data_IF_945375907573
#
_entry.id   IF_945375907573
#
_cell.length_a   1.000
_cell.length_b   1.000
_cell.length_c   1.000
_cell.angle_alpha   90.00
_cell.angle_beta   90.00
_cell.angle_gamma   90.00
#
_symmetry.space_group_name_H-M   'P 1'
#
loop_
_entity.id
_entity.type
_entity.pdbx_description
1 polymer ?
#
# COMPACT_ATOMS: atom_id res chain seq x y z
N UNK A 1 -22.56 21.15 -51.55
CA UNK A 1 -23.29 20.12 -50.46
C UNK A 1 -22.53 20.59 -48.97
N UNK A 2 -23.59 20.89 -48.20
CA UNK A 2 -22.94 21.06 -47.01
C UNK A 2 -22.30 20.27 -46.34
N UNK A 3 -20.97 20.49 -45.49
CA UNK A 3 -20.00 19.53 -45.21
C UNK A 3 -20.77 18.96 -43.83
N UNK A 4 -21.22 17.77 -44.12
CA UNK A 4 -21.69 16.89 -42.74
C UNK A 4 -21.33 16.30 -41.73
N UNK A 5 -19.87 16.28 -42.37
CA UNK A 5 -18.85 15.26 -41.23
C UNK A 5 -18.57 16.29 -40.33
N UNK A 6 -18.91 18.15 -39.95
CA UNK A 6 -18.25 18.13 -38.58
C UNK A 6 -19.53 17.47 -37.69
N UNK A 7 -20.38 17.31 -38.52
CA UNK A 7 -22.10 17.02 -37.65
C UNK A 7 -21.61 15.71 -37.22
N UNK A 8 -21.73 14.84 -37.84
CA UNK A 8 -21.39 13.67 -37.65
C UNK A 8 -20.06 13.66 -36.68
N UNK A 9 -18.81 14.24 -36.30
CA UNK A 9 -17.55 14.16 -35.26
C UNK A 9 -18.60 14.45 -33.82
N UNK A 10 -19.40 15.71 -33.92
CA UNK A 10 -20.30 15.98 -32.69
C UNK A 10 -21.26 14.94 -32.41
N UNK A 11 -21.63 14.29 -33.20
CA UNK A 11 -22.60 13.11 -33.40
C UNK A 11 -21.58 12.18 -32.20
N UNK A 12 -20.76 11.61 -32.54
CA UNK A 12 -20.03 10.27 -32.07
C UNK A 12 -19.53 10.79 -30.98
N UNK A 13 -18.75 12.21 -30.78
CA UNK A 13 -17.81 12.81 -29.60
C UNK A 13 -19.68 12.88 -28.35
N UNK A 14 -20.90 13.24 -28.70
CA UNK A 14 -21.84 13.04 -27.80
C UNK A 14 -22.09 11.98 -27.38
N UNK A 15 -22.27 10.83 -27.98
CA UNK A 15 -22.58 9.90 -27.72
C UNK A 15 -21.04 8.72 -27.31
N UNK A 16 -19.84 9.36 -27.05
CA UNK A 16 -19.14 8.62 -26.24
C UNK A 16 -18.95 9.43 -24.99
N UNK A 17 -19.12 10.56 -24.83
CA UNK A 17 -19.08 11.46 -23.90
C UNK A 17 -20.45 10.80 -22.81
N UNK A 18 -21.75 10.40 -23.55
CA UNK A 18 -22.90 9.99 -23.33
C UNK A 18 -22.57 8.61 -22.13
N UNK A 19 -21.59 8.04 -22.97
CA UNK A 19 -21.55 6.63 -22.33
C UNK A 19 -20.34 6.50 -21.19
N UNK A 20 -19.27 7.38 -21.58
CA UNK A 20 -18.44 7.71 -20.41
C UNK A 20 -18.94 8.18 -19.53
N UNK A 21 -19.82 9.63 -18.97
CA UNK A 21 -20.10 10.20 -18.36
C UNK A 21 -21.38 9.73 -17.64
N UNK A 22 -22.32 8.72 -18.24
CA UNK A 22 -23.43 8.61 -17.69
C UNK A 22 -23.22 6.78 -17.13
N UNK A 23 -23.01 6.05 -18.20
CA UNK A 23 -23.42 4.40 -18.90
C UNK A 23 -22.48 3.64 -17.84
N UNK A 24 -20.75 4.54 -17.54
CA UNK A 24 -19.80 3.69 -17.05
C UNK A 24 -19.88 4.25 -15.58
N UNK A 25 -20.02 5.23 -15.07
CA UNK A 25 -19.97 5.84 -13.16
C UNK A 25 -21.51 4.86 -13.15
N UNK A 26 -22.82 4.27 -13.59
CA UNK A 26 -23.84 3.55 -13.74
C UNK A 26 -23.51 2.13 -13.53
N UNK A 27 -22.88 1.69 -14.41
CA UNK A 27 -22.14 0.33 -14.56
C UNK A 27 -21.48 0.20 -13.14
N UNK A 28 -20.39 1.13 -13.20
CA UNK A 28 -19.85 0.96 -11.98
C UNK A 28 -20.01 0.98 -10.53
N UNK A 29 -20.71 1.69 -10.20
CA UNK A 29 -21.87 1.95 -9.21
C UNK A 29 -22.85 1.04 -8.97
N UNK A 30 -23.58 -0.20 -9.69
CA UNK A 30 -24.41 -1.20 -9.93
C UNK A 30 -23.53 -2.61 -9.46
N UNK A 31 -21.81 -2.53 -10.19
CA UNK A 31 -21.13 -3.84 -9.88
C UNK A 31 -20.28 -4.08 -8.99
N UNK A 32 -19.95 -2.82 -8.41
CA UNK A 32 -19.06 -2.41 -6.98
C UNK A 32 -19.89 -1.82 -6.21
N UNK A 33 -19.67 -2.30 -5.11
CA UNK A 33 -19.88 -1.93 -3.53
C UNK A 33 -19.20 -0.66 -3.17
N UNK A 34 -19.53 0.79 -3.48
CA UNK A 34 -19.35 1.86 -3.15
C UNK A 34 -19.39 1.65 -1.67
N UNK A 35 -17.36 1.92 -1.03
CA UNK A 35 -17.00 2.24 0.00
C UNK A 35 -16.53 3.50 0.49
N UNK A 36 -16.93 4.07 1.36
CA UNK A 36 -16.27 6.00 1.23
C UNK A 36 -14.44 5.62 2.33
N UNK A 37 -14.31 6.22 1.86
CA UNK A 37 -12.65 6.45 2.57
C UNK A 37 -13.02 7.38 3.75
N UNK A 38 -12.15 7.17 5.30
CA UNK A 38 -12.59 7.42 6.25
C UNK A 38 -11.09 8.17 6.34
N UNK A 39 -10.58 8.56 5.25
CA UNK A 39 -9.28 9.45 4.92
C UNK A 39 -7.79 9.09 5.94
N UNK A 40 -7.82 7.52 6.05
CA UNK A 40 -7.07 7.51 7.00
C UNK A 40 -7.03 7.86 8.44
N UNK A 41 -7.99 8.46 9.03
CA UNK A 41 -8.11 8.93 9.81
C UNK A 41 -8.69 8.29 11.82
N UNK A 42 -8.76 7.00 11.22
CA UNK A 42 -8.76 5.77 12.36
C UNK A 42 -9.55 6.38 13.59
N UNK A 43 -10.94 6.94 13.17
CA UNK A 43 -11.81 7.43 14.10
C UNK A 43 -12.35 6.65 15.18
N UNK A 44 -12.10 4.89 15.20
CA UNK A 44 -12.52 4.03 16.09
C UNK A 44 -11.31 3.49 16.44
N UNK A 45 -10.38 4.51 16.52
CA UNK A 45 -9.24 4.12 17.51
C UNK A 45 -8.87 4.94 18.44
N UNK A 46 -8.76 5.46 19.93
CA UNK A 46 -8.63 6.15 20.82
C UNK A 46 -6.89 6.63 20.43
N UNK A 47 -7.37 8.12 20.70
CA UNK A 47 -6.03 9.21 20.61
C UNK A 47 -4.94 9.01 22.03
N UNK A 48 -3.66 9.52 21.58
CA UNK A 48 -2.97 9.46 22.44
C UNK A 48 -3.23 10.49 23.31
N UNK A 49 -3.34 10.37 24.82
CA UNK A 49 -3.65 11.12 25.78
C UNK A 49 -2.69 11.80 26.50
N UNK A 50 -1.10 11.55 25.63
CA UNK A 50 -0.22 11.52 26.82
C UNK A 50 1.20 12.36 25.75
N UNK A 51 1.86 13.26 26.22
CA UNK A 51 3.35 13.48 25.56
C UNK A 51 4.11 12.35 25.78
N UNK A 52 4.97 11.99 24.82
CA UNK A 52 6.13 10.91 24.82
C UNK A 52 7.24 11.02 25.01
N UNK A 53 7.83 10.93 25.95
CA UNK A 53 9.56 11.12 25.91
C UNK A 53 9.91 10.19 24.92
N UNK A 54 11.15 10.34 24.83
CA UNK A 54 11.91 9.31 23.27
C UNK A 54 13.02 8.96 23.95
N UNK A 55 13.83 9.25 25.20
CA UNK A 55 14.35 8.49 25.91
C UNK A 55 13.99 7.60 26.90
N UNK A 56 12.76 7.19 27.53
CA UNK A 56 12.23 6.33 27.82
C UNK A 56 11.67 5.43 26.73
N UNK A 57 10.98 5.85 25.96
CA UNK A 57 10.38 5.30 24.71
C UNK A 57 11.88 4.16 24.10
N UNK A 58 12.86 4.71 23.56
CA UNK A 58 14.10 4.04 23.75
C UNK A 58 14.78 2.39 24.35
N UNK A 59 14.05 2.97 25.61
CA UNK A 59 14.55 2.14 26.87
C UNK A 59 13.33 0.87 26.31
N UNK A 60 11.83 1.63 26.86
CA UNK A 60 10.93 1.05 26.70
C UNK A 60 10.72 -0.38 25.30
N UNK A 61 11.50 0.35 24.03
CA UNK A 61 11.05 -0.96 23.17
C UNK A 61 12.24 -1.79 22.75
N UNK A 62 13.71 -1.18 23.96
CA UNK A 62 15.04 -2.10 23.42
C UNK A 62 14.66 -3.39 24.81
N UNK A 63 14.07 -2.71 25.47
CA UNK A 63 13.43 -3.27 26.83
C UNK A 63 12.67 -4.10 27.55
N UNK A 64 11.86 -3.26 28.02
CA UNK A 64 10.89 -4.24 28.90
C UNK A 64 9.63 -4.13 27.66
N UNK A 65 9.18 -3.48 26.36
CA UNK A 65 7.94 -3.42 25.66
C UNK A 65 8.93 -4.80 24.68
N UNK A 66 10.20 -5.23 24.58
CA UNK A 66 10.26 -6.31 24.52
C UNK A 66 10.13 -6.27 22.32
N UNK A 67 10.31 -5.39 22.09
CA UNK A 67 9.84 -5.48 20.55
C UNK A 67 10.92 -5.36 19.25
N UNK A 68 11.90 -6.00 20.00
CA UNK A 68 13.27 -5.96 19.33
C UNK A 68 13.93 -6.79 19.71
N UNK A 69 13.14 -8.25 20.15
CA UNK A 69 12.75 -9.56 20.46
C UNK A 69 12.11 -9.84 18.82
N UNK A 70 11.40 -9.34 17.96
CA UNK A 70 10.85 -9.40 17.12
C UNK A 70 11.21 -8.87 15.83
N UNK A 71 11.30 -7.71 16.35
CA UNK A 71 11.30 -6.41 15.17
C UNK A 71 12.92 -5.55 14.95
N UNK A 72 13.55 -6.01 13.37
CA UNK A 72 14.69 -5.09 13.12
C UNK A 72 14.30 -3.69 13.78
N UNK A 73 15.97 -2.65 13.84
CA UNK A 73 16.01 -1.33 13.35
C UNK A 73 16.61 -0.66 13.45
N UNK A 74 17.21 -1.51 11.77
CA UNK A 74 18.68 -1.75 11.11
C UNK A 74 19.06 -0.07 11.17
N UNK A 75 18.61 0.80 10.82
CA UNK A 75 19.33 2.36 11.16
C UNK A 75 20.26 2.30 12.77
N UNK A 76 19.02 2.49 13.34
CA UNK A 76 19.82 1.97 14.72
C UNK A 76 21.18 0.97 15.46
N UNK A 77 21.29 0.41 14.40
CA UNK A 77 22.09 -0.97 14.28
C UNK A 77 21.96 -2.34 14.81
N UNK A 78 20.25 -1.96 15.15
CA UNK A 78 19.80 -3.42 15.78
C UNK A 78 18.94 -4.11 14.73
N UNK A 79 19.31 -5.50 14.04
CA UNK A 79 19.68 -6.15 13.50
C UNK A 79 17.86 -7.59 14.06
N UNK A 80 17.33 -7.65 13.16
CA UNK A 80 16.31 -8.76 13.28
C UNK A 80 16.98 -10.22 14.00
N UNK A 81 16.03 -10.33 15.24
CA UNK A 81 16.37 -11.79 16.23
C UNK A 81 16.62 -12.71 15.12
N UNK A 82 16.39 -13.13 14.35
CA UNK A 82 16.13 -14.35 12.97
C UNK A 82 15.97 -13.77 11.53
N UNK A 83 16.37 -14.90 10.69
CA UNK A 83 16.18 -14.75 9.05
C UNK A 83 14.60 -14.41 8.76
N UNK A 84 14.06 -13.47 7.96
CA UNK A 84 12.74 -13.59 7.39
C UNK A 84 12.22 -14.87 6.99
N UNK A 85 12.67 -16.04 6.86
CA UNK A 85 12.16 -17.02 6.69
C UNK A 85 11.68 -17.90 8.02
N UNK A 86 12.77 -17.97 8.66
CA UNK A 86 12.51 -18.55 10.30
C UNK A 86 11.37 -17.61 11.03
N UNK A 87 11.62 -16.11 10.86
CA UNK A 87 10.13 -15.72 11.56
C UNK A 87 9.04 -15.47 10.94
N UNK A 88 8.80 -15.83 9.50
CA UNK A 88 7.63 -16.11 8.64
C UNK A 88 7.22 -17.42 9.08
N UNK A 89 8.12 -18.46 9.17
CA UNK A 89 7.55 -20.07 9.88
C UNK A 89 7.41 -20.00 11.32
N UNK A 90 7.68 -19.20 12.26
CA UNK A 90 7.60 -19.12 13.58
C UNK A 90 6.27 -17.82 13.65
N UNK A 91 6.04 -17.00 13.50
CA UNK A 91 5.08 -16.13 13.41
C UNK A 91 4.04 -16.04 12.19
N UNK A 92 4.14 -16.57 11.02
CA UNK A 92 3.37 -16.69 10.13
C UNK A 92 3.86 -15.37 8.86
N UNK A 93 3.81 -14.53 9.42
CA UNK A 93 4.93 -13.55 8.23
C UNK A 93 6.13 -12.82 9.45
N UNK A 94 7.19 -12.45 8.41
CA UNK A 94 8.61 -11.74 9.29
C UNK A 94 7.82 -10.38 9.97
N UNK A 95 7.80 -10.22 11.18
CA UNK A 95 7.62 -8.70 11.55
C UNK A 95 9.06 -7.56 10.69
N UNK A 96 7.79 -6.35 10.80
CA UNK A 96 8.25 -5.24 10.64
C UNK A 96 9.71 -4.41 11.15
N UNK A 97 10.76 -3.71 10.15
CA UNK A 97 11.56 -3.05 10.85
C UNK A 97 10.77 -2.01 10.72
N UNK A 98 11.11 -1.09 12.42
CA UNK A 98 10.19 -0.31 13.05
C UNK A 98 11.13 0.84 12.64
N UNK A 99 12.09 1.07 11.93
CA UNK A 99 12.85 2.38 11.52
C UNK A 99 11.91 3.32 11.30
N UNK A 100 10.93 3.23 10.38
CA UNK A 100 10.40 3.98 9.64
C UNK A 100 8.67 4.01 10.26
N UNK A 101 8.47 3.09 11.31
CA UNK A 101 7.07 2.68 11.92
C UNK A 101 6.48 4.27 12.21
N UNK A 102 7.34 5.15 12.65
CA UNK A 102 6.92 6.25 12.95
C UNK A 102 6.16 7.38 12.25
N UNK A 103 7.02 7.56 11.17
CA UNK A 103 6.09 8.37 9.68
C UNK A 103 5.22 7.73 9.33
N UNK A 104 5.63 6.10 8.80
CA UNK A 104 5.06 5.34 8.10
C UNK A 104 3.09 5.56 8.51
N UNK A 105 2.82 4.88 10.07
CA UNK A 105 1.86 4.34 10.57
C UNK A 105 1.02 5.65 11.44
N UNK A 106 0.08 5.44 10.87
CA UNK A 106 -0.76 6.92 12.07
C UNK A 106 -0.82 6.43 13.77
N UNK A 107 -0.72 7.82 14.00
CA UNK A 107 -0.14 7.60 15.27
C UNK A 107 -1.08 6.75 16.78
N UNK A 108 -2.68 7.33 16.38
CA UNK A 108 -3.49 6.06 16.56
C UNK A 108 -3.78 4.88 16.72
N UNK A 109 -3.32 4.45 15.35
CA UNK A 109 -3.12 3.26 14.72
C UNK A 109 -2.00 2.49 15.73
N UNK A 110 -0.47 2.74 15.37
CA UNK A 110 0.37 2.89 15.89
C UNK A 110 0.75 2.41 17.86
N UNK A 111 -0.17 3.22 18.39
CA UNK A 111 -0.90 2.94 20.30
C UNK A 111 -1.39 1.87 19.77
N UNK A 112 -2.66 2.21 19.67
CA UNK A 112 -3.32 0.61 19.90
C UNK A 112 -3.23 -0.69 18.68
N UNK A 113 -2.19 -0.35 17.98
CA UNK A 113 -1.14 -1.84 17.35
C UNK A 113 -0.45 -2.52 18.90
N UNK A 114 0.58 -1.72 19.34
CA UNK A 114 0.83 -2.06 20.64
C UNK A 114 0.63 -2.65 21.85
N UNK A 115 -0.90 -2.07 22.02
CA UNK A 115 -1.96 -2.39 23.02
C UNK A 115 -2.84 -3.53 22.51
N UNK A 116 -3.07 -3.34 21.58
CA UNK A 116 -4.29 -4.72 21.21
C UNK A 116 -3.96 -4.77 19.78
N UNK A 117 -2.96 -5.39 19.39
CA UNK A 117 -2.73 -5.99 17.75
C UNK A 117 -4.05 -6.30 17.15
N UNK A 118 -4.62 -7.11 17.48
CA UNK A 118 -5.81 -7.98 16.48
C UNK A 118 -7.17 -6.79 16.82
N UNK A 119 -7.30 -5.87 17.65
CA UNK A 119 -8.35 -4.56 17.02
C UNK A 119 -7.86 -3.78 16.25
N UNK A 120 -6.46 -2.95 16.08
CA UNK A 120 -6.10 -2.43 15.90
C UNK A 120 -6.21 -2.74 14.10
N UNK A 121 -5.33 -3.82 13.68
CA UNK A 121 -5.74 -4.48 12.48
C UNK A 121 -7.02 -5.07 11.99
N UNK A 122 -7.80 -4.74 13.00
CA UNK A 122 -9.25 -5.43 12.42
C UNK A 122 -9.34 -6.99 12.04
N UNK A 123 -8.76 -7.89 12.68
CA UNK A 123 -8.46 -9.30 12.39
C UNK A 123 -8.70 -10.00 14.01
N UNK A 124 -9.82 -9.53 14.68
CA UNK A 124 -10.41 -10.22 15.61
C UNK A 124 -11.42 -11.54 15.54
N UNK A 125 -12.16 -11.28 14.41
CA UNK A 125 -12.53 -12.55 13.83
C UNK A 125 -11.62 -14.00 13.28
N UNK A 126 -10.27 -13.63 13.42
CA UNK A 126 -9.48 -14.31 13.26
C UNK A 126 -8.48 -14.95 14.63
N UNK A 127 -8.63 -13.81 15.36
CA UNK A 127 -7.87 -14.18 16.49
C UNK A 127 -8.39 -13.76 17.91
N UNK A 128 -9.02 -14.58 18.07
CA UNK A 128 -10.31 -14.28 19.20
C UNK A 128 -9.68 -15.46 20.72
N UNK A 129 -9.31 -14.35 21.71
CA UNK A 129 -7.83 -14.70 22.87
C UNK A 129 -9.29 -15.74 23.59
N UNK A 130 -10.60 -15.61 23.69
CA UNK A 130 -11.47 -16.34 24.56
C UNK A 130 -11.21 -17.61 24.12
N UNK A 131 -10.73 -18.08 22.66
CA UNK A 131 -10.63 -19.48 21.94
C UNK A 131 -9.73 -19.88 22.18
N UNK A 132 -8.18 -19.08 22.78
CA UNK A 132 -7.30 -19.55 22.88
C UNK A 132 -6.43 -19.20 21.47
N UNK A 133 -6.97 -18.45 20.64
CA UNK A 133 -6.29 -17.61 18.92
C UNK A 133 -5.86 -16.47 19.13
N UNK A 134 -4.60 -16.59 19.47
CA UNK A 134 -3.91 -15.27 19.96
C UNK A 134 -2.96 -14.85 19.01
N UNK A 135 -3.12 -13.62 18.80
CA UNK A 135 -2.33 -12.96 17.66
C UNK A 135 -0.82 -13.21 17.87
N UNK A 136 0.02 -13.48 16.85
CA UNK A 136 1.46 -13.52 16.82
C UNK A 136 2.45 -12.13 17.22
N UNK A 137 1.76 -10.90 17.13
CA UNK A 137 2.49 -9.55 17.89
C UNK A 137 1.54 -9.72 18.79
N UNK A 138 1.92 -10.18 20.32
CA UNK A 138 1.46 -10.00 21.71
C UNK A 138 1.42 -8.72 21.98
N UNK A 139 -0.21 -8.38 22.69
CA UNK A 139 0.21 -7.11 23.10
C UNK A 139 0.96 -6.92 24.31
N UNK A 140 1.42 -5.45 24.33
CA UNK A 140 2.11 -5.19 25.40
C UNK A 140 1.50 -4.89 27.01
N UNK A 141 1.56 -4.95 27.53
CA UNK A 141 0.68 -5.51 28.86
C UNK A 141 1.17 -4.26 30.03
N UNK A 142 2.44 -3.15 30.00
CA UNK A 142 2.95 -2.33 30.62
C UNK A 142 4.44 -2.66 31.06
N UNK A 143 5.41 -1.92 31.45
CA UNK A 143 6.67 -2.59 31.93
C UNK A 143 6.53 -1.78 33.60
N UNK A 144 5.36 -1.63 34.55
CA UNK A 144 4.87 -1.23 35.66
C UNK A 144 4.96 0.40 35.84
N UNK A 145 4.90 0.94 35.24
CA UNK A 145 3.91 2.39 35.32
C UNK A 145 2.52 2.72 34.85
N UNK A 146 2.41 3.64 34.29
CA UNK A 146 1.05 4.01 33.11
C UNK A 146 1.15 3.42 31.62
N UNK A 147 0.68 2.29 31.40
CA UNK A 147 0.73 1.96 29.84
C UNK A 147 0.39 2.98 29.03
N UNK A 148 -0.23 3.98 28.85
CA UNK A 148 -0.82 5.16 28.26
C UNK A 148 0.61 5.79 28.18
N UNK A 149 1.09 5.95 28.88
CA UNK A 149 2.54 6.93 29.24
C UNK A 149 3.72 5.83 28.39
N UNK A 150 3.78 5.33 28.92
CA UNK A 150 4.82 4.25 28.35
C UNK A 150 4.48 4.00 26.94
N UNK A 151 3.48 3.48 26.50
CA UNK A 151 2.74 3.64 24.50
C UNK A 151 3.17 4.78 24.41
N UNK A 152 2.90 6.24 24.73
CA UNK A 152 2.86 7.40 24.59
C UNK A 152 5.14 7.48 23.74
N UNK A 153 5.32 7.27 25.06
CA UNK A 153 7.10 7.33 24.99
C UNK A 153 7.42 6.58 23.79
N UNK A 154 6.89 5.00 23.98
CA UNK A 154 7.67 4.12 22.38
C UNK A 154 6.82 4.94 20.97
N UNK A 155 5.92 5.45 21.31
CA UNK A 155 5.72 5.79 19.94
C UNK A 155 6.01 6.79 19.76
N UNK A 156 6.95 8.08 20.54
CA UNK A 156 7.40 9.17 20.53
C UNK A 156 8.73 8.82 19.95
N UNK A 157 9.82 7.91 20.58
CA UNK A 157 10.88 7.17 20.07
C UNK A 157 10.61 6.80 18.49
N UNK A 158 9.68 5.66 18.21
CA UNK A 158 9.61 5.79 16.68
C UNK A 158 9.07 6.87 15.95
N UNK A 159 8.60 7.74 16.26
CA UNK A 159 8.77 8.84 15.75
C UNK A 159 10.06 10.07 15.55
N UNK A 160 10.76 9.78 16.33
CA UNK A 160 11.95 10.39 16.44
C UNK A 160 13.15 9.83 15.41
N UNK A 161 13.17 8.36 15.62
CA UNK A 161 14.42 7.95 14.58
C UNK A 161 13.76 8.03 12.83
N UNK A 162 12.80 7.74 12.90
CA UNK A 162 11.99 7.87 11.43
C UNK A 162 12.76 8.97 10.63
N UNK A 163 12.60 8.78 9.46
CA UNK A 163 12.57 9.80 8.28
C UNK A 163 11.81 10.76 8.20
N UNK A 164 11.69 11.91 7.67
CA UNK A 164 10.66 13.25 7.57
C UNK A 164 9.89 12.86 6.82
N UNK A 165 8.67 13.27 6.90
CA UNK A 165 7.77 12.97 6.08
C UNK A 165 7.83 13.46 4.53
N UNK A 166 8.56 14.16 4.30
CA UNK A 166 9.22 14.76 2.82
C UNK A 166 10.57 13.47 2.35
N UNK A 167 11.29 12.58 3.29
CA UNK A 167 12.09 11.73 2.84
C UNK A 167 11.70 10.21 2.83
N UNK A 168 10.21 10.51 3.06
CA UNK A 168 9.47 8.93 3.31
C UNK A 168 8.88 8.75 1.44
N UNK A 169 9.93 7.59 0.88
CA UNK A 169 9.80 7.38 -0.19
C UNK A 169 8.80 6.00 -0.55
N UNK A 170 8.25 6.30 -1.79
CA UNK A 170 7.03 5.14 -1.83
C UNK A 170 7.45 4.10 -1.83
N UNK A 171 8.49 3.89 -2.24
CA UNK A 171 9.46 2.19 -1.92
C UNK A 171 9.54 2.01 -0.39
N UNK A 172 9.97 2.97 0.84
CA UNK A 172 10.00 2.94 1.58
C UNK A 172 8.73 2.59 2.48
N UNK A 173 7.51 3.47 1.75
CA UNK A 173 6.30 3.03 2.44
C UNK A 173 5.60 1.81 2.41
N UNK A 174 5.81 1.69 0.95
CA UNK A 174 5.50 0.21 0.24
C UNK A 174 6.42 -1.29 1.57
N UNK A 175 7.66 -1.29 0.98
CA UNK A 175 8.45 -2.13 1.89
C UNK A 175 8.03 -2.42 3.07
N UNK A 176 7.84 -1.29 4.09
CA UNK A 176 7.25 -1.52 5.57
C UNK A 176 5.99 -1.60 5.99
N UNK A 177 4.95 -1.50 4.68
CA UNK A 177 3.11 -1.35 4.86
C UNK A 177 2.97 -2.70 4.33
N UNK A 178 3.15 -3.40 3.05
CA UNK A 178 3.03 -4.20 1.93
C UNK A 178 4.02 -5.29 1.59
N UNK A 179 5.23 -5.23 1.77
CA UNK A 179 6.21 -5.99 1.40
C UNK A 179 6.59 -7.27 2.02
N UNK A 180 5.96 -7.42 3.10
CA UNK A 180 6.19 -8.67 4.17
C UNK A 180 5.18 -9.79 3.69
N UNK A 181 3.87 -9.18 2.85
CA UNK A 181 2.72 -9.87 2.22
C UNK A 181 2.92 -10.24 1.21
N UNK A 182 3.33 -9.09 0.46
CA UNK A 182 2.84 -9.23 -1.06
C UNK A 182 3.99 -8.90 -1.71
N UNK A 183 3.72 -9.96 -2.92
CA UNK A 183 5.51 -9.49 -4.05
C UNK A 183 4.91 -8.97 -4.64
N UNK A 184 5.45 -7.84 -5.56
CA UNK A 184 5.85 -7.63 -6.81
C UNK A 184 7.06 -8.07 -8.05
N UNK A 185 6.22 -8.79 -8.72
CA UNK A 185 8.04 -9.99 -9.24
C UNK A 185 8.02 -8.85 -10.63
N UNK A 186 7.60 -7.86 -11.08
CA UNK A 186 7.74 -7.00 -12.18
C UNK A 186 8.69 -5.79 -11.57
N UNK A 187 8.98 -5.71 -10.19
CA UNK A 187 10.08 -4.94 -9.82
C UNK A 187 11.00 -6.02 -8.75
N UNK A 188 11.20 -7.18 -9.28
CA UNK A 188 12.13 -8.05 -8.40
C UNK A 188 12.11 -8.16 -6.97
N UNK A 189 10.98 -7.73 -6.58
CA UNK A 189 10.23 -7.70 -5.16
C UNK A 189 9.76 -9.07 -4.44
N UNK A 190 9.96 -9.29 -3.86
CA UNK A 190 9.58 -10.86 -2.59
C UNK A 190 9.40 -10.82 -1.80
N UNK A 191 8.55 -11.29 -0.96
CA UNK A 191 8.24 -11.50 0.23
C UNK A 191 9.61 -11.69 1.35
N UNK A 192 10.50 -12.17 0.72
CA UNK A 192 11.87 -11.41 1.35
C UNK A 192 12.99 -10.00 0.96
N UNK A 193 12.03 -9.42 0.08
CA UNK A 193 12.58 -8.42 -0.19
C UNK A 193 13.23 -8.03 -1.87
N UNK A 194 14.29 -7.72 -2.53
CA UNK A 194 14.46 -7.42 -3.34
C UNK A 194 15.23 -8.98 -4.30
N UNK A 195 14.68 -9.59 -4.85
CA UNK A 195 15.51 -10.53 -5.64
C UNK A 195 17.55 -10.20 -5.81
N UNK A 196 18.22 -10.44 -5.44
CA UNK A 196 20.00 -10.33 -6.13
C UNK A 196 19.82 -10.75 -6.84
N UNK A 197 21.07 -10.33 -8.28
CA UNK A 197 21.58 -10.71 -9.02
C UNK A 197 22.52 -12.02 -8.90
N UNK A 198 22.28 -13.60 -8.78
CA UNK A 198 23.47 -14.31 -8.76
C UNK A 198 24.29 -15.07 -9.51
N UNK A 199 25.69 -14.90 -9.59
CA UNK A 199 26.23 -15.53 -10.28
C UNK A 199 26.00 -17.22 -10.74
N UNK A 200 25.31 -17.66 -10.07
CA UNK A 200 25.20 -18.84 -11.07
C UNK A 200 23.81 -19.65 -10.36
N UNK A 201 22.98 -20.31 -11.27
CA UNK A 201 21.77 -20.79 -10.94
C UNK A 201 21.22 -21.48 -10.31
N UNK A 202 21.94 -22.10 -9.49
CA UNK A 202 21.77 -22.72 -8.02
C UNK A 202 21.23 -21.72 -7.07
N UNK A 203 22.10 -20.85 -6.82
CA UNK A 203 21.73 -20.05 -5.97
C UNK A 203 20.76 -19.05 -6.05
N UNK A 204 20.23 -18.61 -7.06
CA UNK A 204 18.79 -18.44 -8.10
C UNK A 204 17.66 -19.01 -7.37
N UNK A 205 17.68 -20.64 -7.70
CA UNK A 205 17.00 -21.21 -7.38
C UNK A 205 16.98 -21.68 -5.67
N UNK A 206 17.97 -21.77 -5.24
CA UNK A 206 17.69 -21.91 -3.95
C UNK A 206 17.32 -20.84 -2.78
N UNK A 207 17.59 -19.37 -3.18
CA UNK A 207 16.91 -18.69 -3.56
C UNK A 207 15.11 -18.49 -3.48
N UNK A 208 15.00 -19.32 -4.81
CA UNK A 208 13.52 -19.17 -5.24
C UNK A 208 12.56 -20.12 -4.17
N UNK A 209 13.34 -21.22 -3.74
CA UNK A 209 12.81 -22.48 -2.33
C UNK A 209 12.84 -21.09 -1.53
N UNK A 210 13.71 -20.74 -0.62
CA UNK A 210 12.83 -19.57 0.63
C UNK A 210 12.00 -19.17 0.64
N UNK A 211 11.76 -18.26 -0.89
CA UNK A 211 10.42 -17.37 -1.33
C UNK A 211 9.34 -18.41 -0.91
N UNK A 212 9.39 -19.45 -1.98
CA UNK A 212 8.30 -20.66 -1.74
C UNK A 212 7.38 -20.87 -0.18
N UNK A 213 8.83 -21.01 0.79
CA UNK A 213 8.81 -21.90 2.07
C UNK A 213 8.35 -20.46 2.57
N UNK A 214 8.57 -19.28 2.37
CA UNK A 214 7.94 -18.19 2.97
C UNK A 214 6.46 -17.75 2.74
N UNK A 215 6.30 -18.66 1.49
CA UNK A 215 4.68 -18.34 0.84
C UNK A 215 4.22 -18.93 1.15
N UNK A 216 4.96 -19.91 1.50
CA UNK A 216 3.77 -21.65 2.28
C UNK A 216 3.74 -21.10 3.87
N UNK A 217 4.31 -20.39 4.37
CA UNK A 217 4.12 -20.24 5.76
C UNK A 217 3.32 -19.07 5.77
N UNK A 218 3.39 -18.23 4.93
CA UNK A 218 2.63 -16.96 4.60
C UNK A 218 1.23 -17.51 4.82
N UNK A 219 1.35 -18.63 3.97
CA UNK A 219 -0.80 -19.09 3.14
C UNK A 219 -1.44 -19.84 4.21
N UNK A 220 -0.36 -20.22 5.35
CA UNK A 220 -1.13 -20.88 6.39
C UNK A 220 -1.38 -19.96 7.19
N UNK A 221 -0.65 -19.12 7.25
CA UNK A 221 -1.55 -17.55 8.45
C UNK A 221 -2.36 -17.12 7.64
N UNK A 222 -2.46 -16.69 6.03
CA UNK A 222 -3.55 -15.84 6.17
C UNK A 222 -4.53 -16.73 5.58
N UNK A 223 -5.10 -17.50 5.28
CA UNK A 223 -5.64 -19.01 5.03
C UNK A 223 -5.63 -18.96 3.09
N UNK A 224 -4.60 -18.24 2.40
CA UNK A 224 -4.48 -18.03 1.04
C UNK A 224 -3.25 -16.79 0.90
N UNK A 225 -2.53 -17.63 -0.34
CA UNK A 225 -1.38 -16.50 -0.59
C UNK A 225 -1.97 -15.01 -1.12
N UNK A 226 -1.34 -13.66 -0.26
CA UNK A 226 -1.91 -12.66 -0.59
C UNK A 226 -1.24 -12.65 -2.14
N UNK A 227 -1.96 -12.07 -2.85
CA UNK A 227 -1.79 -11.89 -4.71
C UNK A 227 -0.41 -10.74 -4.54
N UNK A 228 -0.23 -10.97 -5.95
CA UNK A 228 1.23 -10.22 -6.26
C UNK A 228 0.59 -8.55 -6.58
N UNK A 229 1.15 -8.02 -6.10
CA UNK A 229 0.72 -6.18 -6.99
C UNK A 229 1.09 -5.77 -7.85
N UNK A 230 2.05 -6.31 -8.58
CA UNK A 230 2.82 -5.37 -9.57
C UNK A 230 1.45 -4.96 -10.76
N UNK A 231 0.40 -5.44 -11.24
CA UNK A 231 -0.73 -5.04 -11.94
C UNK A 231 -1.50 -4.55 -11.10
N UNK A 232 -1.69 -4.47 -10.06
CA UNK A 232 -2.99 -4.51 -9.05
C UNK A 232 -3.75 -2.86 -9.54
N UNK A 233 -2.48 -1.86 -9.63
CA UNK A 233 -2.68 -0.39 -9.66
C UNK A 233 -3.82 0.05 -11.15
N UNK A 234 -3.40 -1.01 -12.25
CA UNK A 234 -3.63 -1.12 -13.26
C UNK A 234 -5.47 -1.94 -13.46
N UNK A 235 -5.14 -3.11 -12.49
CA UNK A 235 -6.97 -3.75 -12.22
C UNK A 235 -7.74 -3.45 -11.80
N UNK A 236 -7.33 -2.45 -10.62
CA UNK A 236 -8.38 -2.09 -9.73
C UNK A 236 -8.50 -0.80 -9.77
N UNK A 237 -9.05 0.22 -9.36
CA UNK A 237 -9.35 2.11 -9.70
C UNK A 237 -8.33 2.30 -7.93
N UNK A 238 -7.94 3.28 -8.56
CA UNK A 238 -7.16 4.02 -7.20
C UNK A 238 -8.26 4.27 -5.78
N UNK A 239 -9.50 4.33 -5.97
CA UNK A 239 -10.43 4.01 -4.92
C UNK A 239 -10.26 3.08 -4.35
N UNK A 240 -10.26 2.12 -4.92
CA UNK A 240 -10.76 0.39 -4.57
C UNK A 240 -9.36 0.33 -3.25
N UNK A 241 -8.61 0.26 -3.57
CA UNK A 241 -6.96 0.15 -3.38
C UNK A 241 -6.86 0.78 -2.16
N UNK A 242 -7.63 2.60 -2.53
CA UNK A 242 -7.07 3.52 -1.09
C UNK A 242 -8.16 2.94 0.15
N UNK A 243 -9.14 2.40 -0.41
CA UNK A 243 -10.58 2.38 0.95
C UNK A 243 -9.87 0.83 1.13
N UNK A 244 -9.61 -0.04 0.51
CA UNK A 244 -9.07 -1.51 1.01
C UNK A 244 -8.04 -1.56 1.82
N UNK A 245 -6.54 -1.05 1.52
CA UNK A 245 -5.73 -0.42 2.05
C UNK A 245 -6.27 -0.11 3.56
N UNK A 246 -7.21 0.98 4.04
CA UNK A 246 -7.62 1.92 4.89
C UNK A 246 -8.56 1.06 5.73
N UNK A 247 -9.55 0.05 5.27
CA UNK A 247 -9.95 -1.00 6.08
C UNK A 247 -10.80 -2.29 5.05
N UNK A 248 -9.91 -3.40 4.87
CA UNK A 248 -10.18 -4.88 4.30
C UNK A 248 -11.39 -5.18 4.31
N UNK A 249 -11.60 -5.13 5.74
CA UNK A 249 -13.06 -5.12 6.24
C UNK A 249 -14.50 -4.33 5.61
N UNK A 250 -14.22 -3.67 5.36
CA UNK A 250 -15.41 -2.71 4.23
C UNK A 250 -15.50 -3.41 3.59
N UNK A 251 -14.77 -3.90 2.56
CA UNK A 251 -14.75 -4.97 1.10
C UNK A 251 -15.15 -5.93 1.25
N UNK A 252 -14.11 -7.06 2.16
CA UNK A 252 -14.55 -8.24 2.20
C UNK A 252 -14.23 -8.98 3.60
N UNK A 253 -16.04 -8.45 4.15
CA UNK A 253 -15.90 -9.26 5.65
C UNK A 253 -15.47 -10.59 5.95
N UNK A 254 -14.27 -10.43 6.62
CA UNK A 254 -13.63 -11.66 7.62
C UNK A 254 -12.40 -12.11 6.41
N UNK A 255 -11.74 -11.16 5.64
CA UNK A 255 -10.50 -11.56 5.25
C UNK A 255 -9.70 -10.97 6.48
N UNK A 256 -8.42 -11.89 5.70
CA UNK A 256 -7.56 -12.09 6.67
C UNK A 256 -6.14 -11.05 6.49
N UNK A 257 -6.20 -10.35 5.11
CA UNK A 257 -5.92 -9.02 5.08
C UNK A 257 -6.34 -8.06 6.04
N UNK A 258 -4.87 -7.35 6.90
CA UNK A 258 -5.59 -6.54 8.08
C UNK A 258 -5.63 -5.23 7.78
N UNK A 259 -6.40 -4.28 8.26
CA UNK A 259 -5.97 -2.79 8.18
C UNK A 259 -4.86 -2.50 8.18
N UNK A 260 -3.88 -2.05 7.68
CA UNK A 260 -2.46 -1.22 7.25
C UNK A 260 -1.98 -0.06 8.74
N UNK A 261 -3.34 0.46 8.62
CA UNK A 261 -2.36 1.93 9.70
C UNK A 261 -1.90 2.70 9.26
N UNK A 262 -1.37 2.95 7.63
CA UNK A 262 -0.41 4.24 7.37
C UNK A 262 -1.42 5.31 7.57
N UNK A 263 -0.57 6.08 7.68
CA UNK A 263 -1.42 7.65 7.16
C UNK A 263 -1.55 7.91 6.21
N UNK A 264 -1.96 9.02 6.02
CA UNK A 264 -2.76 9.57 4.33
C UNK A 264 -1.60 9.67 3.60
N UNK A 265 -0.55 10.51 4.01
CA UNK A 265 0.67 10.65 3.06
C UNK A 265 1.30 9.44 2.49
N UNK A 266 1.37 8.41 3.63
CA UNK A 266 2.13 7.24 3.47
C UNK A 266 1.15 6.37 2.70
N UNK A 267 0.12 6.28 2.65
CA UNK A 267 -1.30 5.58 1.74
C UNK A 267 -1.07 6.21 -0.17
N UNK A 268 -0.72 7.64 0.07
CA UNK A 268 -0.65 7.77 -1.30
C UNK A 268 0.71 7.66 -2.11
N UNK A 269 2.13 7.35 -1.02
CA UNK A 269 2.95 6.81 -1.37
C UNK A 269 3.26 5.85 -1.27
N UNK A 270 2.52 4.17 -1.14
CA UNK A 270 2.09 3.20 -1.54
C UNK A 270 1.24 3.07 -2.87
N UNK A 271 0.25 3.77 -2.97
CA UNK A 271 -0.27 4.36 -4.48
C UNK A 271 0.37 4.61 -5.59
N UNK A 272 1.21 5.20 -4.70
CA UNK A 272 2.22 5.94 -5.93
C UNK A 272 3.21 4.48 -6.22
N UNK A 273 3.91 4.04 -5.48
CA UNK A 273 4.42 2.74 -5.85
C UNK A 273 3.52 1.54 -6.65
N UNK A 274 2.69 1.74 -6.08
CA UNK A 274 1.96 0.34 -7.03
C UNK A 274 1.03 1.04 -8.36
N UNK A 275 1.23 2.08 -8.83
CA UNK A 275 1.03 2.66 -9.93
C UNK A 275 2.67 2.43 -10.97
N UNK A 276 3.44 2.98 -10.12
CA UNK A 276 5.13 2.61 -10.73
C UNK A 276 5.38 1.31 -11.11
N UNK A 277 4.88 0.46 -10.16
CA UNK A 277 5.19 -1.06 -10.70
C UNK A 277 4.39 -1.29 -12.13
N UNK A 278 3.28 -0.82 -12.18
CA UNK A 278 1.97 -1.05 -13.02
C UNK A 278 2.11 -0.48 -14.08
N UNK A 279 2.91 -0.10 -14.21
CA UNK A 279 3.35 1.29 -15.27
C UNK A 279 4.75 1.89 -15.39
N UNK A 280 6.09 1.09 -15.60
CA UNK A 280 7.28 2.04 -15.07
C UNK A 280 7.36 2.84 -16.06
N UNK A 281 6.81 3.26 -16.89
CA UNK A 281 7.08 4.41 -17.88
C UNK A 281 5.37 5.33 -18.12
N UNK A 282 5.08 5.18 -16.67
CA UNK A 282 3.69 6.06 -16.91
C UNK A 282 4.27 7.62 -16.49
N UNK A 283 5.35 8.13 -16.36
CA UNK A 283 5.63 9.17 -16.67
C UNK A 283 5.78 9.82 -18.07
N UNK A 284 6.76 8.85 -18.80
CA UNK A 284 7.20 9.08 -20.24
C UNK A 284 5.49 8.97 -20.70
N UNK A 285 5.14 8.12 -20.56
CA UNK A 285 3.98 7.80 -21.58
C UNK A 285 2.82 9.09 -21.11
N UNK A 286 2.62 9.50 -19.84
CA UNK A 286 1.63 10.85 -19.91
C UNK A 286 2.40 11.84 -20.56
N UNK A 287 3.63 12.52 -20.62
CA UNK A 287 4.57 13.09 -21.37
C UNK A 287 4.14 13.51 -22.83
N UNK A 288 4.52 12.04 -23.04
CA UNK A 288 4.17 11.64 -24.75
C UNK A 288 3.06 11.97 -25.19
N UNK A 289 2.45 11.84 -24.34
CA UNK A 289 0.32 11.69 -24.60
C UNK A 289 -0.08 12.91 -24.96
N UNK A 290 0.21 14.10 -24.18
CA UNK A 290 -0.06 15.20 -24.11
C UNK A 290 0.75 16.16 -25.62
N UNK A 291 2.32 15.54 -25.43
CA UNK A 291 2.58 15.89 -27.07
C UNK A 291 2.18 15.86 -28.33
N UNK A 292 1.60 14.32 -28.42
CA UNK A 292 0.79 13.72 -29.54
C UNK A 292 -0.56 14.37 -29.58
N UNK A 293 -1.07 14.82 -28.53
CA UNK A 293 -2.30 15.11 -28.57
C UNK A 293 -2.33 16.94 -29.31
N UNK A 294 -1.27 17.79 -28.56
CA UNK A 294 -1.07 18.78 -29.95
C UNK A 294 -0.90 18.49 -30.81
N UNK A 295 0.18 17.86 -31.21
CA UNK A 295 0.54 17.53 -32.76
C UNK A 295 -0.97 16.96 -33.67
N UNK A 296 -2.01 16.07 -33.16
CA UNK A 296 -3.05 15.88 -33.82
C UNK A 296 -3.91 16.67 -34.35
N UNK A 297 -3.76 17.98 -33.17
CA UNK A 297 -4.80 19.52 -33.19
C UNK A 297 -4.32 20.07 -34.25
N UNK A 298 -2.56 20.40 -34.27
CA UNK A 298 -2.19 21.32 -35.30
C UNK A 298 -2.58 20.27 -36.79
N UNK A 299 -2.16 19.11 -36.95
CA UNK A 299 -2.43 18.40 -38.13
C UNK A 299 -4.18 18.56 -38.21
N UNK A 300 -4.91 18.32 -37.81
CA UNK A 300 -6.42 18.77 -38.03
C UNK A 300 -6.25 19.91 -38.48
N UNK A 301 -6.40 21.11 -37.96
CA UNK A 301 -6.31 22.01 -38.15
C UNK A 301 -5.58 22.32 -39.90
N UNK A 302 -4.42 21.74 -39.68
CA UNK A 302 -3.86 21.69 -41.29
C UNK A 302 -4.49 21.03 -42.76
N UNK A 303 -5.49 19.84 -41.60
CA UNK A 303 -6.11 18.87 -43.02
C UNK A 303 -7.08 19.68 -43.21
N UNK A 304 -8.07 20.34 -42.10
CA UNK A 304 -9.23 21.22 -42.61
C UNK A 304 -8.87 22.15 -43.59
N UNK A 305 -7.76 22.91 -43.22
CA UNK A 305 -7.49 24.40 -44.32
C UNK A 305 -7.46 23.23 -45.40
N UNK A 306 -6.17 22.67 -45.52
CA UNK A 306 -5.85 21.94 -47.15
C UNK A 306 -7.19 21.38 -47.63
N UNK A 307 -8.33 20.85 -46.67
CA UNK A 307 -9.15 20.52 -47.32
C UNK A 307 -10.49 21.69 -48.36
N UNK A 308 -10.45 22.57 -47.56
CA UNK A 308 -10.88 23.75 -48.03
C UNK A 308 -10.29 24.44 -49.29
N UNK A 309 -8.91 24.08 -49.14
CA UNK A 309 -8.21 25.17 -50.58
C UNK A 309 -8.43 24.34 -51.80
N UNK A 310 -8.31 22.72 -51.83
CA UNK A 310 -8.21 21.52 -53.04
C UNK A 310 -9.31 21.69 -53.54
N UNK A 311 -10.81 21.99 -52.17
CA UNK A 311 -12.29 21.54 -52.83
C UNK A 311 -12.91 23.13 -53.12
N UNK A 312 -12.29 23.84 -52.91
CA UNK A 312 -12.94 25.45 -53.21
C UNK A 312 -13.47 25.38 -54.64
N UNK A 313 -13.19 24.41 -55.65
CA UNK A 313 -13.82 24.89 -57.38
C UNK A 313 -14.65 24.00 -56.89
N UNK A 314 -15.08 22.85 -56.13
CA UNK A 314 -15.91 21.91 -56.80
C UNK A 314 -17.06 22.12 -55.99
N UNK A 315 -16.99 22.68 -54.80
CA UNK A 315 -18.07 23.38 -53.78
C UNK A 315 -18.11 24.36 -53.29
#
# INVERSE_FOLDING_TARGET
MKNKEPLILVVVVAFTLLTYWLVEPYAHSQMHKHVESENFAYADLPALSKSGDVANGKDLVTGAGGCTGCHSIEKEGLPAAMDALTAAQSYGVNPPDLGEAGVVYNEKFLADLIKNPAHALKVEHKFDASKGQMHPMVPFYGAGGDIDQEVADMVAYLKSIAVSQDELTPKMAYDNACGRCHAMRYENWTQLGNKPEFKFEKESLAYDIQVLEYQEALTKYMGKLPPDLSMYFRSRSEHFLSTFIENPQAHLKGTAMPRVGVTEEAAHKVLEHLADSADTKRHERESVGANVMIYIVIFAIFALLWKKQVWKDLH
#
